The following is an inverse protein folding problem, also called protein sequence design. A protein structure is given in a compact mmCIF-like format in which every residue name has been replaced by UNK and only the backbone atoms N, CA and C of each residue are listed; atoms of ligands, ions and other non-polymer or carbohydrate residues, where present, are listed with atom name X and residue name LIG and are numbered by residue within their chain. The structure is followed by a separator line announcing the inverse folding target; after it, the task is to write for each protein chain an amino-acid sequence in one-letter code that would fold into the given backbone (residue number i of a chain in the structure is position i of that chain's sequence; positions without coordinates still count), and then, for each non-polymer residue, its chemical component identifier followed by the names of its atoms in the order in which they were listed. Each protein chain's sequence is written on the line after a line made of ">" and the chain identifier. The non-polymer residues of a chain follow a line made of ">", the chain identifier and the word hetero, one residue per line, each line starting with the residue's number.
data_IF_690255568257
#
_entry.id   IF_690255568257
#
_cell.length_a   1.000
_cell.length_b   1.000
_cell.length_c   1.000
_cell.angle_alpha   90.00
_cell.angle_beta   90.00
_cell.angle_gamma   90.00
#
_symmetry.space_group_name_H-M   'P 1'
#
loop_
_entity.id
_entity.type
_entity.pdbx_description
1 polymer ?
#
# COMPACT_ATOMS: atom_id res chain seq x y z
N UNK A 1 -10.89 -17.05 -41.39
CA UNK A 1 -9.91 -17.30 -40.05
C UNK A 1 -10.71 -16.37 -39.05
N UNK A 2 -11.09 -17.00 -37.74
CA UNK A 2 -12.06 -16.39 -36.92
C UNK A 2 -11.08 -15.68 -35.83
N UNK A 3 -11.31 -14.97 -35.64
CA UNK A 3 -10.70 -13.36 -34.44
C UNK A 3 -10.88 -14.06 -33.14
N UNK A 4 -10.28 -14.34 -32.63
CA UNK A 4 -10.02 -15.29 -31.21
C UNK A 4 -10.45 -13.63 -30.67
N UNK A 5 -11.81 -14.23 -29.44
CA UNK A 5 -11.75 -12.86 -28.35
C UNK A 5 -11.22 -12.88 -27.72
N UNK A 6 -10.86 -10.97 -27.66
CA UNK A 6 -10.24 -10.68 -26.59
C UNK A 6 -10.43 -10.59 -25.52
N UNK A 7 -10.02 -10.88 -24.42
CA UNK A 7 -10.38 -10.39 -22.95
C UNK A 7 -9.34 -8.80 -22.26
N UNK A 8 -10.48 -8.54 -21.69
CA UNK A 8 -9.79 -7.62 -21.11
C UNK A 8 -9.21 -7.64 -19.72
N UNK A 9 -7.66 -7.18 -19.47
CA UNK A 9 -7.76 -7.52 -17.86
C UNK A 9 -6.80 -6.54 -17.03
N UNK A 10 -7.03 -6.04 -15.87
CA UNK A 10 -6.80 -4.75 -15.30
C UNK A 10 -6.02 -5.22 -13.99
N UNK A 11 -5.31 -5.06 -13.14
CA UNK A 11 -4.79 -4.95 -12.05
C UNK A 11 -4.56 -4.00 -11.52
N UNK A 12 -4.77 -3.96 -10.39
CA UNK A 12 -4.91 -2.62 -9.48
C UNK A 12 -4.08 -3.26 -8.16
N UNK A 13 -3.46 -1.83 -6.90
CA UNK A 13 -3.12 -2.45 -6.14
C UNK A 13 -4.10 -3.17 -4.87
N UNK A 14 -4.00 -3.34 -3.43
CA UNK A 14 -5.02 -3.56 -2.58
C UNK A 14 -5.76 -2.15 -3.01
N UNK A 15 -7.04 -1.89 -2.58
CA UNK A 15 -8.34 -1.10 -2.17
C UNK A 15 -8.46 -0.94 -0.86
N UNK A 16 -8.56 0.14 -0.51
CA UNK A 16 -9.42 0.17 0.99
C UNK A 16 -10.95 0.87 0.95
N UNK A 17 -11.51 0.09 0.75
CA UNK A 17 -13.35 0.64 0.63
C UNK A 17 -14.02 0.15 1.46
N UNK A 18 -15.05 1.40 1.63
CA UNK A 18 -16.22 1.98 2.80
C UNK A 18 -17.63 0.99 1.94
N UNK A 19 -18.63 1.29 2.17
CA UNK A 19 -19.65 0.60 1.83
C UNK A 19 -20.17 1.49 1.18
N UNK A 20 -19.91 2.91 1.18
CA UNK A 20 -20.22 3.82 -0.10
C UNK A 20 -20.02 3.71 -1.52
N UNK A 21 -18.47 3.06 -1.37
CA UNK A 21 -17.93 2.77 -2.37
C UNK A 21 -18.68 1.21 -3.17
N UNK A 22 -18.42 0.58 -1.89
CA UNK A 22 -19.24 -0.86 -2.36
C UNK A 22 -20.28 -0.42 -3.20
N UNK A 23 -21.27 0.29 -2.80
CA UNK A 23 -22.54 0.40 -3.28
C UNK A 23 -22.54 1.04 -4.42
N UNK A 24 -21.63 2.37 -4.77
CA UNK A 24 -21.23 2.62 -6.15
C UNK A 24 -20.81 1.82 -6.80
N UNK A 25 -19.65 0.33 -6.67
CA UNK A 25 -19.20 -0.83 -7.39
C UNK A 25 -20.98 -1.82 -8.33
N UNK A 26 -21.58 -1.57 -6.95
CA UNK A 26 -23.00 -2.00 -7.46
C UNK A 26 -23.47 -1.91 -8.36
N UNK A 27 -24.02 -0.27 -8.17
CA UNK A 27 -24.75 0.44 -9.02
C UNK A 27 -24.44 0.08 -10.92
N UNK A 28 -22.88 -0.02 -10.49
CA UNK A 28 -22.08 -0.24 -12.35
C UNK A 28 -22.48 -1.49 -12.79
N UNK A 29 -22.71 -2.82 -11.53
CA UNK A 29 -22.99 -3.76 -11.82
C UNK A 29 -24.81 -3.85 -12.41
N UNK A 30 -25.62 -3.36 -11.35
CA UNK A 30 -27.05 -2.97 -11.99
C UNK A 30 -27.11 -2.69 -12.57
N UNK A 31 -26.56 -1.69 -13.37
CA UNK A 31 -26.13 -0.73 -14.64
C UNK A 31 -26.52 -1.27 -16.19
N UNK A 32 -25.54 -2.09 -16.00
CA UNK A 32 -25.12 -2.48 -16.73
C UNK A 32 -24.79 -3.92 -17.08
N UNK A 33 -25.17 -5.06 -16.26
CA UNK A 33 -25.31 -6.43 -16.48
C UNK A 33 -26.79 -6.99 -15.89
N UNK A 34 -27.48 -7.62 -16.59
CA UNK A 34 -28.27 -8.71 -16.29
C UNK A 34 -28.46 -8.71 -15.30
N UNK A 35 -27.48 -9.61 -14.87
CA UNK A 35 -27.17 -10.59 -13.38
C UNK A 35 -25.86 -10.38 -13.00
N UNK A 36 -26.33 -10.05 -11.33
CA UNK A 36 -24.82 -10.10 -10.93
C UNK A 36 -24.70 -10.67 -9.77
N UNK A 37 -23.57 -11.37 -8.84
CA UNK A 37 -23.61 -11.84 -7.77
C UNK A 37 -22.78 -11.85 -7.45
N UNK A 38 -22.67 -11.13 -5.42
CA UNK A 38 -21.47 -10.95 -4.76
C UNK A 38 -21.21 -12.28 -3.77
N UNK A 39 -19.86 -12.44 -3.99
CA UNK A 39 -19.45 -13.76 -3.15
C UNK A 39 -18.50 -13.28 -2.13
N UNK A 40 -18.23 -13.44 -1.24
CA UNK A 40 -17.33 -13.37 -0.18
C UNK A 40 -16.58 -14.56 0.42
N UNK A 41 -16.04 -14.73 1.12
CA UNK A 41 -15.74 -15.72 1.73
C UNK A 41 -16.02 -17.00 1.99
N UNK A 42 -17.29 -16.76 2.72
CA UNK A 42 -18.27 -17.83 3.26
C UNK A 42 -19.65 -17.61 2.51
N UNK A 43 -20.30 -16.62 1.64
CA UNK A 43 -20.93 -16.00 2.19
C UNK A 43 -21.30 -15.81 0.53
N UNK A 44 -22.42 -16.38 -0.98
CA UNK A 44 -22.86 -15.34 -1.72
C UNK A 44 -24.39 -15.49 -1.20
N UNK A 45 -23.98 -13.68 -1.82
CA UNK A 45 -25.82 -12.81 -2.01
C UNK A 45 -26.02 -11.94 -3.18
N UNK A 46 -27.10 -11.90 -3.10
CA UNK A 46 -27.37 -11.45 -4.55
C UNK A 46 -27.57 -9.35 -4.64
N UNK A 47 -27.43 -9.01 -3.40
CA UNK A 47 -27.21 -7.70 -2.80
C UNK A 47 -26.48 -7.14 -1.81
N UNK A 48 -26.15 -6.26 -1.92
CA UNK A 48 -25.10 -5.52 -0.98
C UNK A 48 -25.89 -5.36 0.70
N UNK A 49 -27.61 -5.09 0.09
CA UNK A 49 -28.67 -4.82 1.25
C UNK A 49 -28.44 -6.42 2.08
N UNK A 50 -28.37 -7.34 1.38
CA UNK A 50 -28.10 -8.50 1.76
C UNK A 50 -27.19 -8.85 2.86
N UNK A 51 -25.79 -8.28 2.28
CA UNK A 51 -24.40 -8.75 2.94
C UNK A 51 -24.50 -7.93 3.77
N UNK A 52 -25.40 -6.08 4.52
CA UNK A 52 -25.30 -5.58 5.64
C UNK A 52 -26.00 -6.44 6.69
N UNK A 53 -26.78 -7.27 6.35
CA UNK A 53 -28.01 -8.04 7.08
C UNK A 53 -26.77 -8.93 7.83
N UNK A 54 -25.60 -9.62 7.43
CA UNK A 54 -25.33 -11.03 8.12
C UNK A 54 -24.44 -9.95 9.49
N UNK A 55 -24.10 -8.92 9.25
CA UNK A 55 -23.24 -8.32 10.40
C UNK A 55 -22.12 -8.51 10.76
N UNK A 56 -21.34 -9.27 9.34
CA UNK A 56 -20.04 -9.25 9.41
C UNK A 56 -19.61 -7.81 8.53
N UNK A 57 -18.75 -6.93 8.93
CA UNK A 57 -18.64 -5.56 8.21
C UNK A 57 -16.70 -5.53 7.59
N UNK A 58 -16.32 -6.42 7.42
CA UNK A 58 -14.91 -6.44 7.39
C UNK A 58 -14.70 -7.85 6.75
N UNK A 59 -13.85 -8.24 5.29
CA UNK A 59 -14.15 -9.15 4.18
C UNK A 59 -12.64 -8.65 4.15
N UNK A 60 -11.98 -10.02 3.86
CA UNK A 60 -10.70 -10.25 3.22
C UNK A 60 -10.28 -10.42 1.89
N UNK A 61 -11.83 -10.86 1.25
CA UNK A 61 -11.82 -11.49 0.00
C UNK A 61 -13.13 -11.24 -0.48
N UNK A 62 -13.34 -9.78 -1.50
CA UNK A 62 -15.09 -9.83 -1.90
C UNK A 62 -15.00 -9.94 -3.58
N UNK A 63 -15.53 -10.72 -3.90
CA UNK A 63 -15.77 -10.45 -5.98
C UNK A 63 -17.46 -10.58 -5.96
N UNK A 64 -17.27 -9.38 -7.17
CA UNK A 64 -18.42 -9.38 -7.91
C UNK A 64 -18.12 -10.17 -9.35
N UNK A 65 -19.62 -10.90 -9.78
CA UNK A 65 -19.18 -11.92 -11.09
C UNK A 65 -20.77 -11.35 -11.53
N UNK A 66 -20.90 -11.08 -12.92
CA UNK A 66 -21.77 -11.21 -14.28
C UNK A 66 -21.90 -11.97 -15.28
N UNK A 67 -22.52 -12.55 -15.37
CA UNK A 67 -22.68 -13.15 -17.03
C UNK A 67 -22.66 -12.99 -18.25
N UNK A 68 -23.31 -11.76 -18.16
CA UNK A 68 -24.44 -10.99 -19.35
C UNK A 68 -23.84 -9.53 -19.02
N UNK A 69 -22.71 -8.74 -19.40
CA UNK A 69 -21.42 -9.26 -19.94
C UNK A 69 -20.95 -10.24 -19.00
N UNK A 70 -19.98 -10.94 -19.50
CA UNK A 70 -19.04 -11.24 -18.48
C UNK A 70 -18.14 -10.83 -17.89
N UNK A 71 -18.66 -10.34 -16.39
CA UNK A 71 -17.20 -9.11 -16.19
C UNK A 71 -16.65 -9.49 -14.79
N UNK A 72 -15.81 -9.75 -14.06
CA UNK A 72 -15.75 -10.10 -12.73
C UNK A 72 -14.37 -8.67 -12.08
N UNK A 73 -14.93 -8.57 -11.08
CA UNK A 73 -14.63 -7.86 -10.18
C UNK A 73 -13.99 -8.65 -8.82
N UNK A 74 -12.59 -8.87 -8.44
CA UNK A 74 -12.30 -9.74 -7.18
C UNK A 74 -11.35 -8.58 -6.61
N UNK A 75 -11.67 -8.34 -5.70
CA UNK A 75 -10.96 -7.60 -4.23
C UNK A 75 -10.67 -8.39 -3.45
N UNK A 76 -8.97 -8.20 -2.89
CA UNK A 76 -8.75 -9.24 -1.53
C UNK A 76 -7.69 -8.18 -1.27
N UNK A 77 -7.52 -8.67 -0.32
CA UNK A 77 -5.99 -7.47 0.63
C UNK A 77 -5.07 -7.37 0.14
N UNK A 78 -4.81 -8.30 -0.97
CA UNK A 78 -3.17 -8.08 -1.27
C UNK A 78 -3.56 -7.27 -2.95
N UNK A 79 -4.42 -7.19 -3.43
CA UNK A 79 -4.65 -7.15 -4.77
C UNK A 79 -6.39 -6.97 -5.12
N UNK A 80 -6.45 -6.12 -6.41
CA UNK A 80 -7.62 -5.53 -6.84
C UNK A 80 -7.45 -6.14 -8.49
N UNK A 81 -8.29 -7.18 -8.90
CA UNK A 81 -8.73 -7.54 -10.72
C UNK A 81 -9.61 -6.95 -11.22
N UNK A 82 -9.67 -7.29 -11.89
CA UNK A 82 -10.80 -6.75 -13.73
C UNK A 82 -10.83 -7.31 -14.25
N UNK A 83 -11.74 -8.13 -14.81
CA UNK A 83 -11.50 -9.17 -15.87
C UNK A 83 -12.95 -9.28 -16.33
N UNK A 84 -13.08 -9.07 -17.93
CA UNK A 84 -13.94 -9.13 -18.70
C UNK A 84 -13.63 -9.99 -20.06
N UNK A 85 -14.50 -10.99 -20.13
CA UNK A 85 -14.38 -11.77 -21.35
C UNK A 85 -14.33 -11.10 -22.70
N UNK A 86 -14.65 -10.46 -23.06
CA UNK A 86 -14.99 -9.81 -24.21
C UNK A 86 -14.86 -8.27 -24.21
N UNK A 87 -13.87 -8.03 -25.14
CA UNK A 87 -14.03 -6.40 -25.39
C UNK A 87 -14.70 -6.08 -26.60
N UNK A 88 -15.81 -5.62 -26.03
CA UNK A 88 -17.11 -5.16 -26.43
C UNK A 88 -17.16 -3.33 -25.87
N UNK A 89 -17.96 -2.46 -26.31
CA UNK A 89 -18.09 -1.06 -25.71
C UNK A 89 -18.92 -1.28 -24.21
N UNK A 90 -19.35 -2.25 -24.12
CA UNK A 90 -19.95 -2.04 -22.46
C UNK A 90 -19.24 -2.71 -21.24
N UNK A 91 -18.93 -3.79 -21.67
CA UNK A 91 -17.38 -4.32 -21.08
C UNK A 91 -16.65 -3.44 -20.77
N UNK A 92 -16.24 -2.73 -21.59
CA UNK A 92 -14.60 -1.67 -21.37
C UNK A 92 -15.35 -0.34 -20.52
N UNK A 93 -16.49 0.39 -20.72
CA UNK A 93 -17.41 1.10 -19.98
C UNK A 93 -17.28 0.56 -18.76
N UNK A 94 -17.73 -0.46 -18.04
CA UNK A 94 -17.74 -1.16 -16.78
C UNK A 94 -16.22 -0.96 -16.36
N UNK A 95 -15.28 -1.65 -17.13
CA UNK A 95 -13.98 -1.99 -16.69
C UNK A 95 -13.53 -0.17 -16.41
N UNK A 96 -13.89 0.36 -16.97
CA UNK A 96 -13.38 1.84 -17.60
C UNK A 96 -13.62 2.46 -15.88
N UNK A 97 -15.24 2.82 -15.52
CA UNK A 97 -15.78 2.91 -14.32
C UNK A 97 -15.32 2.32 -13.13
N UNK A 98 -15.29 0.85 -13.19
CA UNK A 98 -14.43 0.38 -12.11
C UNK A 98 -13.29 0.76 -11.87
N UNK A 99 -12.58 0.62 -12.47
CA UNK A 99 -11.08 2.11 -12.47
C UNK A 99 -11.26 3.13 -12.21
N UNK A 100 -12.17 3.91 -12.48
CA UNK A 100 -12.45 5.37 -11.89
C UNK A 100 -12.53 5.34 -10.16
N UNK A 101 -13.58 4.23 -9.75
CA UNK A 101 -14.06 4.21 -8.56
C UNK A 101 -12.60 3.52 -7.78
N UNK A 102 -12.12 2.55 -8.17
CA UNK A 102 -11.24 1.75 -7.18
C UNK A 102 -9.71 2.20 -7.26
N UNK A 103 -9.35 3.32 -8.55
CA UNK A 103 -8.15 4.03 -8.36
C UNK A 103 -7.72 4.70 -7.51
N UNK A 104 -8.56 5.72 -6.90
CA UNK A 104 -8.06 6.85 -5.71
C UNK A 104 -8.24 5.78 -4.37
N UNK A 105 -8.97 4.71 -4.11
CA UNK A 105 -8.79 4.21 -3.39
C UNK A 105 -7.38 3.09 -3.11
N UNK A 106 -6.84 3.55 -4.23
CA UNK A 106 -5.51 2.38 -3.96
C UNK A 106 -4.79 2.57 -2.98
N UNK A 107 -4.68 1.70 -2.10
CA UNK A 107 -3.68 1.70 -1.15
C UNK A 107 -1.99 1.78 -1.67
N UNK A 108 -1.04 2.58 -1.59
CA UNK A 108 0.11 2.00 -2.07
C UNK A 108 0.59 1.04 -1.10
N UNK A 109 1.59 -0.12 -1.94
CA UNK A 109 1.38 -1.42 -0.55
C UNK A 109 2.63 -0.94 -0.13
N UNK A 110 2.29 -1.18 1.36
CA UNK A 110 3.33 -0.82 2.43
C UNK A 110 4.33 -1.80 2.22
N UNK A 111 4.61 -2.44 1.84
CA UNK A 111 5.43 -3.67 1.31
C UNK A 111 6.60 -2.64 0.39
N UNK A 112 6.02 -1.84 -0.19
CA UNK A 112 6.89 -0.91 -0.66
C UNK A 112 7.34 0.27 -0.19
N UNK A 113 7.12 1.01 0.80
CA UNK A 113 7.35 1.69 0.85
C UNK A 113 8.17 1.25 2.73
N UNK A 114 7.96 0.06 3.05
CA UNK A 114 9.10 -0.46 4.40
C UNK A 114 10.19 -1.23 3.43
N UNK A 115 9.87 -1.25 2.41
CA UNK A 115 11.12 -2.28 1.36
C UNK A 115 12.29 -0.78 1.42
N UNK A 116 11.55 0.42 0.85
CA UNK A 116 11.86 1.47 0.95
C UNK A 116 12.76 2.13 2.12
N UNK A 117 12.36 1.92 2.75
CA UNK A 117 12.96 2.59 3.93
C UNK A 117 14.00 1.61 4.93
N UNK A 118 13.75 0.13 4.44
CA UNK A 118 15.12 -1.14 4.65
C UNK A 118 16.08 -0.55 4.03
N UNK A 119 15.52 -0.35 2.91
CA UNK A 119 17.20 -0.04 1.49
C UNK A 119 17.95 1.40 2.29
N UNK A 120 17.04 1.87 2.41
CA UNK A 120 17.63 3.69 3.22
C UNK A 120 18.21 3.20 4.60
N UNK A 121 17.71 2.56 5.35
CA UNK A 121 18.43 2.47 7.05
C UNK A 121 19.79 1.42 6.38
N UNK A 122 19.34 0.29 5.32
CA UNK A 122 20.59 -0.63 4.65
C UNK A 122 22.07 0.64 4.43
N UNK A 123 21.79 1.49 3.78
CA UNK A 123 22.29 2.26 2.98
C UNK A 123 23.12 3.40 3.80
N UNK A 124 22.57 3.78 4.93
CA UNK A 124 22.52 4.70 5.98
C UNK A 124 24.07 3.39 6.18
N UNK A 125 23.87 2.54 7.20
CA UNK A 125 24.61 1.62 8.17
C UNK A 125 26.00 1.24 6.81
N UNK A 126 26.25 1.08 5.91
CA UNK A 126 27.01 0.71 5.17
C UNK A 126 28.06 2.38 5.33
N UNK A 127 27.54 3.50 4.74
CA UNK A 127 27.72 4.92 4.81
C UNK A 127 28.67 5.07 6.50
N UNK A 128 27.96 4.40 7.33
CA UNK A 128 28.57 5.01 8.84
C UNK A 128 29.63 3.83 9.27
N UNK A 129 29.55 2.26 8.29
CA UNK A 129 30.62 1.64 8.53
C UNK A 129 31.90 2.02 7.35
N UNK A 130 31.72 2.73 6.82
CA UNK A 130 32.82 2.89 6.19
C UNK A 130 33.69 4.60 6.88
N UNK A 131 32.73 5.38 8.19
CA UNK A 131 33.49 6.11 9.13
C UNK A 131 34.87 5.48 9.75
N UNK A 132 34.78 3.95 9.48
CA UNK A 132 35.70 3.75 10.79
C UNK A 132 37.62 3.68 9.88
N UNK A 133 37.24 4.71 8.88
CA UNK A 133 38.48 5.06 8.64
C UNK A 133 39.02 6.51 9.44
N UNK A 134 38.13 6.92 9.83
CA UNK A 134 38.32 7.97 10.58
C UNK A 134 39.23 7.36 12.01
N UNK A 135 40.13 8.41 12.47
CA UNK A 135 40.89 7.68 13.77
C UNK A 135 40.52 8.05 15.37
N UNK A 136 39.41 7.41 15.43
CA UNK A 136 38.96 6.82 16.86
C UNK A 136 39.57 5.74 17.51
N UNK A 137 38.98 5.75 19.03
CA UNK A 137 39.62 4.45 19.60
C UNK A 137 38.97 3.63 19.68
N UNK A 138 39.83 2.28 19.14
CA UNK A 138 39.30 0.80 19.10
C UNK A 138 38.03 0.45 20.07
N UNK A 139 38.19 0.57 20.99
CA UNK A 139 37.15 0.44 22.17
C UNK A 139 35.58 1.23 21.24
N UNK A 140 35.86 2.55 20.89
CA UNK A 140 34.42 2.94 20.74
C UNK A 140 33.97 2.32 19.40
N UNK A 141 35.58 2.13 18.03
CA UNK A 141 34.66 1.27 16.95
C UNK A 141 34.17 0.62 17.11
N UNK A 142 34.53 -0.89 18.03
CA UNK A 142 33.95 -1.75 18.30
C UNK A 142 32.72 -2.07 18.89
N UNK A 143 32.01 -1.03 19.73
CA UNK A 143 30.87 -0.53 20.23
C UNK A 143 29.89 0.08 19.15
N UNK A 144 30.27 0.87 18.19
CA UNK A 144 29.87 1.26 16.88
C UNK A 144 29.32 0.35 16.58
N UNK A 145 30.04 -0.82 16.10
CA UNK A 145 30.01 -2.14 15.08
C UNK A 145 29.02 -2.63 15.55
N UNK A 146 28.80 -2.89 17.02
CA UNK A 146 27.98 -3.78 18.08
C UNK A 146 26.39 -3.13 18.37
N UNK A 147 26.18 -1.95 18.29
CA UNK A 147 25.18 -1.18 18.01
C UNK A 147 24.43 -1.13 16.52
N UNK A 148 25.41 -1.09 15.32
CA UNK A 148 24.81 -1.04 14.09
C UNK A 148 24.27 -2.79 13.82
N UNK A 149 24.92 -4.08 14.43
CA UNK A 149 24.36 -5.38 14.18
C UNK A 149 22.97 -5.45 14.82
N UNK A 150 22.82 -4.76 16.20
CA UNK A 150 22.18 -4.63 17.10
C UNK A 150 20.81 -4.20 15.92
N UNK A 151 20.30 -3.02 15.87
CA UNK A 151 19.65 -2.94 14.80
C UNK A 151 19.33 -3.53 13.44
N UNK A 152 20.71 -3.66 12.99
CA UNK A 152 19.99 -4.78 12.04
C UNK A 152 19.52 -5.58 12.21
N UNK A 153 19.84 -6.23 12.94
CA UNK A 153 19.26 -7.30 13.29
C UNK A 153 18.14 -7.32 13.99
N UNK A 154 17.36 -6.03 15.26
CA UNK A 154 15.97 -5.70 14.83
C UNK A 154 15.27 -5.44 13.99
N UNK A 155 15.88 -5.17 12.97
CA UNK A 155 14.97 -4.00 11.92
C UNK A 155 15.01 -5.51 10.70
N UNK A 156 15.84 -6.66 10.73
CA UNK A 156 15.68 -7.50 10.33
C UNK A 156 14.34 -8.63 10.87
N UNK A 157 14.34 -8.39 12.16
CA UNK A 157 13.64 -9.63 13.09
C UNK A 157 12.11 -9.33 12.73
N UNK A 158 12.08 -7.68 12.74
CA UNK A 158 10.83 -7.25 12.45
C UNK A 158 9.92 -7.24 11.36
N UNK A 159 10.96 -7.56 10.19
CA UNK A 159 10.37 -8.18 8.69
C UNK A 159 10.12 -9.29 8.83
N UNK A 160 10.56 -10.27 9.36
CA UNK A 160 10.03 -11.17 9.19
C UNK A 160 8.68 -12.06 9.96
N UNK A 161 8.79 -11.45 11.15
CA UNK A 161 7.35 -11.55 11.74
C UNK A 161 6.42 -10.26 11.60
N UNK A 162 6.64 -9.91 11.10
CA UNK A 162 5.38 -8.85 10.66
C UNK A 162 4.36 -8.90 9.15
N UNK A 163 5.28 -9.73 8.15
CA UNK A 163 4.74 -9.90 6.75
C UNK A 163 3.65 -10.75 7.15
N UNK A 164 3.12 -11.52 8.15
CA UNK A 164 1.99 -12.31 8.14
C UNK A 164 0.91 -11.90 8.83
N UNK A 165 0.73 -10.21 8.93
CA UNK A 165 0.20 -9.53 10.04
C UNK A 165 -0.96 -8.53 9.33
N UNK A 166 -0.49 -7.73 8.14
CA UNK A 166 -1.05 -6.85 7.41
C UNK A 166 -2.20 -7.90 6.51
N UNK A 167 -2.90 -8.26 7.06
CA UNK A 167 -4.14 -8.83 6.56
C UNK A 167 -5.18 -7.05 6.59
N UNK A 168 -4.81 -7.00 5.23
CA UNK A 168 -5.90 -5.55 5.44
C UNK A 168 -7.60 -6.06 4.57
N UNK A 169 -8.21 -5.84 5.90
CA UNK A 169 -9.53 -6.03 5.29
C UNK A 169 -10.06 -4.85 4.55
N UNK A 170 -10.38 -5.82 3.09
CA UNK A 170 -11.29 -4.81 2.31
C UNK A 170 -12.37 -4.01 2.45
N UNK A 171 -12.90 -4.33 3.50
CA UNK A 171 -14.38 -3.88 3.56
C UNK A 171 -14.13 -2.74 4.92
N UNK A 172 -14.72 -1.62 5.08
CA UNK A 172 -15.03 -1.34 6.26
C UNK A 172 -16.28 -1.11 6.07
N UNK A 173 -17.50 -1.53 6.72
CA UNK A 173 -18.96 -1.30 6.88
C UNK A 173 -19.18 0.00 7.64
N UNK A 174 -18.40 0.91 7.94
CA UNK A 174 -18.40 2.08 8.99
C UNK A 174 -18.57 2.81 8.26
N UNK A 175 -19.94 4.25 8.05
CA UNK A 175 -19.93 4.74 7.64
C UNK A 175 -18.58 5.93 7.58
N UNK A 176 -17.52 6.37 6.37
CA UNK A 176 -16.89 7.60 6.94
C UNK A 176 -17.19 8.09 8.11
N UNK A 177 -16.55 8.31 9.17
CA UNK A 177 -16.36 9.13 10.16
C UNK A 177 -14.69 9.85 9.42
N UNK A 178 -14.41 10.88 9.08
CA UNK A 178 -13.48 11.38 8.82
C UNK A 178 -13.09 11.79 10.04
N UNK A 179 -12.19 11.06 10.24
CA UNK A 179 -10.65 10.62 11.08
C UNK A 179 -9.52 10.65 9.64
N UNK A 180 -9.29 11.89 8.68
CA UNK A 180 -8.35 12.00 7.80
C UNK A 180 -7.21 11.73 8.89
N UNK A 181 -6.46 10.32 8.77
CA UNK A 181 -5.40 9.65 9.28
C UNK A 181 -4.36 11.04 9.67
N UNK A 182 -3.56 11.78 10.47
CA UNK A 182 -3.04 12.65 10.89
C UNK A 182 -1.50 12.85 9.91
N UNK A 183 -1.43 11.26 9.01
CA UNK A 183 0.16 11.40 8.38
C UNK A 183 -0.78 12.31 6.93
N UNK A 184 -1.56 11.58 6.35
CA UNK A 184 -2.25 12.28 5.14
C UNK A 184 -2.44 13.73 4.96
N UNK A 185 -2.87 13.94 6.27
CA UNK A 185 -3.70 15.40 6.71
C UNK A 185 -1.55 16.17 6.59
N UNK A 186 -0.95 15.82 7.19
CA UNK A 186 0.30 16.42 7.05
C UNK A 186 1.90 15.62 6.98
N UNK A 187 1.43 14.50 5.39
CA UNK A 187 2.33 14.36 4.93
C UNK A 187 3.19 15.11 4.50
N UNK A 188 3.06 16.37 3.70
CA UNK A 188 4.08 17.44 3.55
C UNK A 188 4.77 17.57 4.33
N UNK A 189 4.44 18.23 5.55
CA UNK A 189 4.92 19.24 6.92
C UNK A 189 5.68 17.98 7.41
N UNK A 190 5.72 16.73 7.68
CA UNK A 190 6.78 15.60 7.94
C UNK A 190 7.38 15.45 7.16
N UNK A 191 7.23 15.71 5.29
CA UNK A 191 8.62 15.70 4.37
C UNK A 191 9.25 17.16 4.52
N UNK A 192 8.82 17.88 4.84
CA UNK A 192 9.66 19.09 5.58
C UNK A 192 10.82 19.17 6.24
N UNK A 193 10.05 18.60 7.32
CA UNK A 193 10.68 18.25 8.84
C UNK A 193 11.68 17.61 8.42
N UNK A 194 11.47 16.80 7.70
CA UNK A 194 12.50 15.24 6.99
C UNK A 194 13.74 15.83 6.43
N UNK A 195 13.14 16.53 5.40
CA UNK A 195 14.59 17.59 4.22
C UNK A 195 14.92 18.63 5.62
N UNK A 196 14.42 19.37 6.40
CA UNK A 196 14.87 20.35 7.01
C UNK A 196 15.82 19.54 8.06
N UNK A 197 15.39 19.07 8.99
CA UNK A 197 16.50 18.02 9.58
C UNK A 197 17.74 17.19 8.77
N UNK A 198 17.35 17.29 7.63
CA UNK A 198 18.83 16.42 7.25
C UNK A 198 19.38 17.48 6.20
N UNK A 199 19.24 18.63 5.94
CA UNK A 199 19.80 19.65 5.51
C UNK A 199 20.90 20.21 6.63
N UNK A 200 20.01 20.66 8.00
CA UNK A 200 20.25 20.38 9.51
C UNK A 200 21.71 20.08 10.04
N UNK A 201 21.58 18.79 9.99
CA UNK A 201 22.36 17.79 10.11
C UNK A 201 23.86 17.95 9.13
N UNK A 202 23.74 18.15 7.79
CA UNK A 202 24.42 18.02 6.94
C UNK A 202 25.56 19.24 7.31
N UNK A 203 25.01 20.52 7.73
CA UNK A 203 25.64 22.07 7.94
C UNK A 203 26.22 21.35 9.35
N UNK A 204 25.80 20.94 10.08
CA UNK A 204 26.03 20.37 11.59
C UNK A 204 27.76 20.20 11.35
N UNK A 205 27.66 18.72 10.07
CA UNK A 205 28.49 17.71 9.59
C UNK A 205 30.06 18.84 9.40
N UNK A 206 29.50 19.96 8.22
CA UNK A 206 30.15 20.65 7.39
C UNK A 206 30.91 22.02 8.26
N UNK A 207 30.34 22.11 9.62
CA UNK A 207 30.93 23.14 10.69
C UNK A 207 31.99 22.15 11.72
N UNK A 208 31.46 20.86 11.98
CA UNK A 208 32.30 20.57 12.68
C UNK A 208 33.58 19.53 12.17
N UNK A 209 33.74 19.57 10.37
CA UNK A 209 34.92 19.39 9.93
C UNK A 209 35.62 20.79 9.32
N UNK A 210 35.37 21.67 9.32
CA UNK A 210 35.47 22.87 9.32
C UNK A 210 36.41 23.49 10.33
N UNK A 211 36.05 22.90 11.52
CA UNK A 211 36.65 23.26 12.91
C UNK A 211 37.89 22.29 13.45
N UNK A 212 37.78 21.28 12.89
CA UNK A 212 38.69 19.99 13.11
C UNK A 212 39.93 20.35 12.11
N UNK A 213 39.36 20.49 10.79
CA UNK A 213 40.21 20.50 9.96
C UNK A 213 40.73 22.14 9.76
N UNK A 214 40.56 22.82 9.99
CA UNK A 214 40.69 24.36 9.66
C UNK A 214 41.00 25.31 10.96
N UNK A 215 40.62 24.81 12.23
CA UNK A 215 40.60 25.58 13.44
C UNK A 215 41.26 24.91 14.49
N UNK A 216 41.72 23.69 14.18
CA UNK A 216 42.26 22.90 15.59
C UNK A 216 44.03 22.96 15.20
N UNK A 217 44.96 23.40 16.04
CA UNK A 217 46.32 23.48 15.72
C UNK A 217 46.78 22.47 15.60
#
# INVERSE_FOLDING_TARGET
>A
MKKLPKHTYVSLSSVLLYLEDIELIEEVFKKNCKSYTILTEEYEVDSIEELKQIGTLEFDDIRFQSQEPRVTLKISSLSTSIFASEDNAVSTGIVSKLVEILEPRSVPSIYSIRTILNCIVAIVVILLLFQTTIKLDEIIKVTIVFIQILLGVAINSNFIFKSNTDKRTVLYAKNQTLKTNFFVEYKNQIILLIIGGLITLVVQVLVQWVKEKILSP
#
